data_IF_307733963756
#
_entry.id   IF_307733963756
#
_cell.length_a   1.000
_cell.length_b   1.000
_cell.length_c   1.000
_cell.angle_alpha   90.00
_cell.angle_beta   90.00
_cell.angle_gamma   90.00
#
_symmetry.space_group_name_H-M   'P 1'
#
loop_
_entity.id
_entity.type
_entity.pdbx_description
1 polymer ?
#
# COMPACT_ATOMS: atom_id res chain seq x y z
N UNK A 1 -32.01 -23.12 -40.02
CA UNK A 1 -31.27 -24.51 -39.10
C UNK A 1 -29.84 -23.18 -38.58
N UNK A 2 -29.13 -23.06 -37.58
CA UNK A 2 -28.19 -22.20 -36.65
C UNK A 2 -27.24 -21.47 -37.45
N UNK A 3 -27.08 -20.04 -37.88
CA UNK A 3 -25.83 -19.48 -37.45
C UNK A 3 -25.16 -19.68 -36.54
N UNK A 4 -24.08 -20.04 -36.38
CA UNK A 4 -23.09 -20.39 -35.09
C UNK A 4 -22.38 -19.31 -35.15
N UNK A 5 -22.90 -18.10 -34.57
CA UNK A 5 -21.49 -16.66 -34.65
C UNK A 5 -20.67 -17.36 -33.20
N UNK A 6 -19.51 -17.85 -33.64
CA UNK A 6 -17.76 -18.15 -33.31
C UNK A 6 -18.01 -16.87 -32.21
N UNK A 7 -17.78 -16.11 -30.83
CA UNK A 7 -17.60 -15.03 -30.61
C UNK A 7 -16.23 -15.80 -29.97
N UNK A 8 -15.13 -14.65 -30.51
CA UNK A 8 -13.46 -14.44 -29.72
C UNK A 8 -13.99 -14.12 -28.39
N UNK A 9 -13.19 -14.99 -27.94
CA UNK A 9 -12.70 -14.67 -26.25
C UNK A 9 -11.62 -14.57 -26.05
N UNK A 10 -12.11 -12.64 -26.15
CA UNK A 10 -10.56 -11.95 -25.94
C UNK A 10 -10.70 -11.87 -24.17
N UNK A 11 -9.65 -13.00 -24.02
CA UNK A 11 -8.87 -12.71 -22.66
C UNK A 11 -8.26 -11.49 -22.89
N UNK A 12 -9.20 -10.47 -22.02
CA UNK A 12 -7.87 -9.31 -21.68
C UNK A 12 -7.71 -10.09 -20.18
N UNK A 13 -6.41 -9.68 -20.24
CA UNK A 13 -5.45 -9.84 -19.39
C UNK A 13 -5.39 -8.84 -18.70
N UNK A 14 -6.38 -8.22 -17.57
CA UNK A 14 -6.02 -7.09 -16.67
C UNK A 14 -4.55 -6.77 -16.50
N UNK A 15 -3.69 -6.44 -16.73
CA UNK A 15 -2.62 -6.29 -16.35
C UNK A 15 -3.13 -5.13 -14.85
N UNK A 16 -2.43 -6.49 -13.88
CA UNK A 16 -2.40 -5.57 -12.23
C UNK A 16 -1.20 -4.52 -12.72
N UNK A 17 -1.37 -3.64 -12.87
CA UNK A 17 -0.21 -2.56 -12.43
C UNK A 17 -0.48 -2.64 -11.20
N UNK A 18 0.53 -3.22 -10.62
CA UNK A 18 1.00 -3.62 -9.29
C UNK A 18 2.09 -1.86 -9.48
N UNK A 19 1.76 -1.32 -8.24
CA UNK A 19 2.79 -0.42 -7.45
C UNK A 19 4.49 -1.05 -7.91
N UNK A 20 4.81 -0.07 -8.51
CA UNK A 20 6.34 0.04 -8.98
C UNK A 20 7.24 0.44 -7.95
N UNK A 21 7.76 -0.45 -6.54
CA UNK A 21 8.60 0.20 -5.86
C UNK A 21 9.77 -0.46 -5.01
N UNK A 22 10.89 -0.38 -4.83
CA UNK A 22 11.73 -1.69 -3.98
C UNK A 22 11.97 -1.23 -2.69
N UNK A 23 12.96 -2.28 -1.76
CA UNK A 23 13.19 -1.55 -0.55
C UNK A 23 14.19 -0.32 -0.45
N UNK A 24 15.23 0.05 -1.49
CA UNK A 24 16.28 1.05 -1.82
C UNK A 24 15.49 2.10 -1.90
N UNK A 25 14.58 1.98 -1.95
CA UNK A 25 13.52 3.56 -1.70
C UNK A 25 13.37 3.97 -0.17
N UNK A 26 12.99 2.77 0.87
CA UNK A 26 12.80 3.21 2.25
C UNK A 26 14.58 4.02 2.76
N UNK A 27 14.76 5.16 2.34
CA UNK A 27 15.70 6.02 2.79
C UNK A 27 16.17 6.25 4.12
N UNK A 28 14.62 5.88 4.93
CA UNK A 28 14.90 6.21 6.50
C UNK A 28 14.44 4.77 7.44
N UNK A 29 15.14 4.82 8.14
CA UNK A 29 14.62 3.91 9.60
C UNK A 29 12.94 3.98 9.85
N UNK A 30 12.17 5.00 8.76
CA UNK A 30 10.84 5.19 9.29
C UNK A 30 9.61 5.14 8.80
N UNK A 31 8.55 4.76 8.35
CA UNK A 31 7.85 4.81 7.30
C UNK A 31 6.57 5.80 8.16
N UNK A 32 6.50 6.78 7.64
CA UNK A 32 4.83 7.57 8.19
C UNK A 32 3.80 7.05 7.34
N UNK A 33 2.73 7.28 8.26
CA UNK A 33 1.26 6.83 7.94
C UNK A 33 0.53 7.68 8.11
N UNK A 34 0.00 8.15 7.40
CA UNK A 34 -1.60 9.11 7.20
C UNK A 34 -2.35 9.12 6.48
N UNK A 35 -3.97 9.50 6.85
CA UNK A 35 -4.88 9.60 5.85
C UNK A 35 -5.32 11.18 5.62
N UNK A 36 -5.35 11.22 4.55
CA UNK A 36 -5.78 12.71 3.78
C UNK A 36 -7.37 13.48 4.25
N UNK A 37 -6.71 14.34 4.18
CA UNK A 37 -8.02 15.05 5.26
C UNK A 37 -9.40 15.25 4.71
N UNK A 38 -9.42 14.55 3.52
CA UNK A 38 -10.86 13.88 3.14
C UNK A 38 -11.41 12.38 3.40
N UNK A 39 -10.12 12.30 3.78
CA UNK A 39 -10.16 10.38 4.15
C UNK A 39 -10.36 9.34 3.65
N UNK A 40 -10.30 9.94 1.81
CA UNK A 40 -10.54 8.70 0.85
C UNK A 40 -8.96 8.23 0.52
N UNK A 41 -7.74 8.94 1.30
CA UNK A 41 -6.41 8.33 0.63
C UNK A 41 -5.59 7.86 1.84
N UNK A 42 -5.00 6.49 1.75
CA UNK A 42 -3.76 6.29 2.81
C UNK A 42 -2.42 6.92 2.66
N UNK A 43 -1.96 7.63 2.98
CA UNK A 43 -0.83 8.06 2.48
C UNK A 43 0.35 7.46 3.72
N UNK A 44 1.13 7.28 2.49
CA UNK A 44 2.43 6.24 3.21
C UNK A 44 3.87 6.75 2.84
N UNK A 45 5.00 7.55 3.63
CA UNK A 45 5.90 8.13 2.98
C UNK A 45 6.95 7.05 3.61
N UNK A 46 7.92 6.78 2.65
CA UNK A 46 8.80 5.81 2.61
C UNK A 46 10.26 6.53 3.50
N UNK A 47 10.27 7.68 3.27
CA UNK A 47 11.56 8.69 3.46
C UNK A 47 11.33 9.21 4.90
N UNK A 48 10.33 8.94 5.79
CA UNK A 48 10.02 9.04 6.93
C UNK A 48 10.03 10.97 7.40
N UNK A 49 9.40 11.50 6.75
CA UNK A 49 8.80 12.66 6.48
C UNK A 49 7.22 12.77 7.41
N UNK A 50 8.10 13.86 8.15
CA UNK A 50 6.22 13.94 9.04
C UNK A 50 5.76 14.78 8.37
N UNK A 51 4.23 13.72 8.24
CA UNK A 51 2.80 14.12 7.51
C UNK A 51 1.85 14.79 8.28
N UNK A 52 1.28 15.78 7.62
CA UNK A 52 0.16 16.12 8.29
C UNK A 52 -1.01 15.03 8.32
N UNK A 53 -1.86 15.51 9.50
CA UNK A 53 -2.44 14.07 9.61
C UNK A 53 -2.45 12.27 10.02
N UNK A 54 -1.21 12.34 10.51
CA UNK A 54 -0.02 11.58 10.72
C UNK A 54 -0.29 10.33 11.86
N UNK A 55 -1.41 9.39 11.33
CA UNK A 55 -1.95 7.99 12.21
C UNK A 55 -1.09 7.56 12.97
N UNK A 56 0.44 7.16 12.33
CA UNK A 56 1.00 6.20 13.22
C UNK A 56 3.19 6.37 12.27
N UNK A 57 3.67 6.23 13.25
CA UNK A 57 5.11 6.01 12.45
C UNK A 57 5.42 4.31 12.77
N UNK A 58 5.81 3.36 11.58
CA UNK A 58 6.46 2.75 11.91
C UNK A 58 7.93 2.95 12.08
N UNK A 59 8.51 2.75 13.02
CA UNK A 59 10.02 2.57 13.12
C UNK A 59 10.77 1.03 12.88
N UNK A 60 11.64 1.38 11.66
CA UNK A 60 11.94 -0.01 11.48
C UNK A 60 13.36 -0.52 12.37
N UNK A 61 13.95 0.26 13.09
CA UNK A 61 14.39 -0.08 13.97
C UNK A 61 14.79 -0.64 15.53
N UNK A 62 13.71 0.05 16.43
CA UNK A 62 13.58 0.04 18.02
C UNK A 62 12.73 -1.11 17.63
N UNK A 63 12.20 -2.11 16.85
CA UNK A 63 11.36 -3.41 17.87
C UNK A 63 11.92 -4.93 17.17
N UNK A 64 11.58 -5.79 17.91
CA UNK A 64 12.12 -7.23 17.68
C UNK A 64 11.37 -7.26 16.51
N UNK A 65 12.06 -8.09 15.47
CA UNK A 65 11.67 -8.67 13.76
C UNK A 65 10.21 -9.10 14.29
N UNK A 66 9.60 -9.76 15.08
CA UNK A 66 8.56 -10.64 15.32
C UNK A 66 7.35 -9.58 15.74
N UNK A 67 7.81 -8.69 16.92
CA UNK A 67 7.03 -7.62 17.00
C UNK A 67 7.12 -6.67 16.15
N UNK A 68 7.40 -6.41 15.26
CA UNK A 68 7.43 -5.43 14.09
C UNK A 68 6.74 -6.09 13.16
N UNK A 69 7.02 -7.09 12.90
CA UNK A 69 6.25 -8.40 11.51
C UNK A 69 4.60 -8.36 11.90
N UNK A 70 4.43 -8.11 12.91
CA UNK A 70 2.80 -8.26 13.66
C UNK A 70 2.48 -7.10 13.63
N UNK A 71 3.42 -5.76 14.14
CA UNK A 71 2.44 -4.66 13.96
C UNK A 71 2.52 -4.28 12.43
N UNK A 72 3.22 -4.49 11.43
CA UNK A 72 3.20 -4.29 10.37
C UNK A 72 1.84 -4.52 10.02
N UNK A 73 1.56 -6.23 9.95
CA UNK A 73 0.62 -7.01 9.55
C UNK A 73 -0.82 -6.59 10.48
N UNK A 74 -1.01 -5.88 11.00
CA UNK A 74 -2.04 -6.08 12.49
C UNK A 74 -2.55 -4.43 11.85
N UNK A 75 -1.61 -3.39 11.69
CA UNK A 75 -2.29 -1.97 11.40
C UNK A 75 -2.55 -1.85 9.57
N UNK A 76 -1.87 -2.56 8.59
CA UNK A 76 -3.01 -2.78 7.02
C UNK A 76 -3.98 -3.35 7.05
N UNK A 77 -4.08 -4.96 7.91
CA UNK A 77 -4.64 -5.23 8.41
C UNK A 77 -6.61 -5.09 8.90
N UNK A 78 -6.13 -4.12 9.56
CA UNK A 78 -6.77 -3.68 10.30
C UNK A 78 -7.76 -2.46 9.77
N UNK A 79 -7.10 -1.63 8.76
CA UNK A 79 -7.41 -0.87 7.80
C UNK A 79 -8.08 -1.06 6.80
N UNK A 80 -8.14 -2.32 6.05
CA UNK A 80 -8.71 -2.82 5.39
C UNK A 80 -10.22 -3.80 6.01
N UNK A 81 -10.27 -3.59 6.88
CA UNK A 81 -11.56 -3.93 7.93
C UNK A 81 -12.30 -3.28 8.53
N UNK A 82 -11.21 -1.82 8.80
CA UNK A 82 -12.43 -0.73 8.96
C UNK A 82 -13.31 -0.21 8.27
N UNK A 83 -14.89 0.64 8.46
CA UNK A 83 -15.37 0.91 7.11
C UNK A 83 -15.88 2.57 7.98
N UNK A 84 -14.52 3.03 8.97
CA UNK A 84 -14.26 4.67 9.42
C UNK A 84 -14.02 5.34 8.46
N UNK A 85 -13.00 4.88 7.17
CA UNK A 85 -12.88 5.37 6.11
C UNK A 85 -12.85 4.90 4.85
N UNK A 86 -13.67 5.76 3.49
CA UNK A 86 -13.97 5.35 2.41
C UNK A 86 -12.71 5.78 1.56
N UNK A 87 -11.26 4.55 2.08
CA UNK A 87 -10.13 4.76 1.48
C UNK A 87 -10.06 4.43 0.02
N UNK A 88 -9.97 5.19 -0.93
CA UNK A 88 -9.95 4.98 -2.54
C UNK A 88 -8.97 4.82 -2.62
N UNK A 89 -8.02 5.18 -2.62
CA UNK A 89 -6.72 5.49 -3.10
C UNK A 89 -5.27 5.15 -1.76
N UNK A 90 -4.19 4.64 -2.05
CA UNK A 90 -3.08 3.97 -1.87
C UNK A 90 -1.93 5.19 -2.79
N UNK A 91 -1.45 6.08 -1.51
CA UNK A 91 -0.52 7.12 -2.16
C UNK A 91 0.85 6.48 -1.57
N UNK A 92 1.87 6.32 -2.10
CA UNK A 92 3.29 6.10 -1.68
C UNK A 92 4.62 7.23 -1.76
N UNK A 93 4.48 7.84 -1.04
CA UNK A 93 5.92 9.27 -1.14
C UNK A 93 7.09 8.17 -0.89
N UNK A 94 7.86 8.14 -2.06
CA UNK A 94 9.10 7.91 -1.85
C UNK A 94 10.20 8.91 -1.61
N UNK A 95 11.63 9.22 -1.83
CA UNK A 95 12.24 10.38 -2.29
C UNK A 95 12.34 10.74 -3.87
N UNK A 96 11.48 10.44 -4.85
CA UNK A 96 12.28 10.53 -6.10
C UNK A 96 10.33 10.79 -6.59
N UNK A 97 9.90 10.10 -6.17
CA UNK A 97 8.10 10.31 -6.66
C UNK A 97 6.86 9.94 -5.77
N UNK A 98 5.54 9.88 -5.98
CA UNK A 98 4.64 9.97 -5.54
C UNK A 98 3.74 8.87 -6.47
N UNK A 99 3.37 7.73 -5.94
CA UNK A 99 2.91 6.33 -7.00
C UNK A 99 1.77 6.56 -6.39
N UNK A 100 0.29 6.77 -6.76
CA UNK A 100 -0.83 6.85 -6.59
C UNK A 100 -1.74 5.48 -7.34
N UNK A 101 -2.05 4.72 -6.44
CA UNK A 101 -3.11 3.64 -6.99
C UNK A 101 -4.49 3.53 -5.94
N UNK A 102 -4.87 2.02 -6.70
CA UNK A 102 -6.39 1.97 -5.58
C UNK A 102 -5.57 1.47 -4.41
N UNK A 103 -6.49 1.68 -3.45
CA UNK A 103 -7.03 1.48 -1.93
C UNK A 103 -7.84 0.31 -2.17
N UNK A 104 -6.53 -0.93 -2.43
CA UNK A 104 -6.94 -2.39 -2.37
C UNK A 104 -6.50 -3.44 -1.74
N UNK A 105 -6.86 -4.78 -1.59
CA UNK A 105 -5.78 -5.79 -0.85
C UNK A 105 -4.58 -5.87 -1.62
N UNK A 106 -4.77 -6.22 -3.30
CA UNK A 106 -3.81 -6.55 -3.41
C UNK A 106 -2.25 -5.32 -3.45
N UNK A 107 -2.26 -4.32 -3.41
CA UNK A 107 -1.59 -2.85 -3.11
C UNK A 107 -1.20 -3.21 -1.99
N UNK A 108 -2.21 -3.07 -1.29
CA UNK A 108 -1.85 -3.32 0.39
C UNK A 108 -0.81 -4.35 0.75
N UNK A 109 -0.71 -5.31 0.21
CA UNK A 109 -0.68 -6.47 0.26
C UNK A 109 1.36 -6.52 -0.38
N UNK A 110 1.36 -5.54 -1.04
CA UNK A 110 2.50 -5.12 -2.12
C UNK A 110 3.11 -4.43 -0.90
N UNK A 111 2.41 -3.43 -0.37
CA UNK A 111 3.39 -2.54 0.75
C UNK A 111 3.85 -3.36 1.92
N UNK A 112 2.66 -4.41 2.30
CA UNK A 112 3.27 -4.93 3.55
C UNK A 112 4.23 -5.93 3.50
N UNK A 113 4.58 -6.58 1.87
CA UNK A 113 5.66 -7.40 1.49
C UNK A 113 7.17 -6.27 1.87
N UNK A 114 7.06 -5.63 1.32
CA UNK A 114 8.04 -4.30 1.41
C UNK A 114 8.40 -4.07 2.43
N UNK A 115 7.50 -4.11 3.34
CA UNK A 115 8.04 -3.50 4.93
C UNK A 115 8.41 -4.46 5.72
N UNK A 116 8.24 -5.97 5.39
CA UNK A 116 8.88 -6.68 6.04
C UNK A 116 9.82 -7.26 5.53
N UNK A 117 10.09 -7.11 4.47
CA UNK A 117 11.62 -7.32 3.46
C UNK A 117 12.49 -6.42 3.88
N UNK A 118 12.40 -5.59 4.51
CA UNK A 118 13.12 -4.68 5.64
C UNK A 118 14.05 -5.02 6.69
N UNK A 119 13.81 -6.22 6.92
CA UNK A 119 14.10 -7.11 8.20
C UNK A 119 14.71 -8.74 7.55
#
# INVERSE_FOLDING_TARGET
MKNLILLPLFLICLSVNGMNFSQDQITNNKVSVAISENGEALVVDLTGAQLDNQHTIVDLEKMDIFSYRTRVVRYFGGLMKQKTYELKTLTIRTATEEINEIFDRANVNQLVHLLLGNH
#
